data_IF_186141195479
#
_entry.id   IF_186141195479
#
_cell.length_a   1.000
_cell.length_b   1.000
_cell.length_c   1.000
_cell.angle_alpha   90.00
_cell.angle_beta   90.00
_cell.angle_gamma   90.00
#
_symmetry.space_group_name_H-M   'P 1'
#
loop_
_entity.id
_entity.type
_entity.pdbx_description
1 polymer ?
#
# COMPACT_ATOMS: atom_id res chain seq x y z
N UNK A 1 6.98 8.78 2.81
CA UNK A 1 8.29 9.95 2.82
C UNK A 1 7.60 11.26 2.72
N UNK A 2 8.13 12.45 3.03
CA UNK A 2 8.00 14.17 2.57
C UNK A 2 7.72 13.97 1.41
N UNK A 3 6.85 14.52 0.54
CA UNK A 3 7.15 14.79 -0.80
C UNK A 3 8.28 15.47 -1.51
N UNK A 4 9.18 16.10 -0.64
CA UNK A 4 10.33 16.91 -1.52
C UNK A 4 11.24 15.99 -0.25
N UNK A 5 11.07 15.30 0.51
CA UNK A 5 12.47 14.17 1.14
C UNK A 5 13.07 13.49 0.04
N UNK A 6 14.33 13.36 0.40
CA UNK A 6 15.48 12.45 -0.49
C UNK A 6 16.00 11.27 0.41
N UNK A 7 16.00 10.11 0.15
CA UNK A 7 16.24 8.89 0.57
C UNK A 7 17.58 8.27 -0.51
N UNK A 8 18.26 8.57 0.20
CA UNK A 8 19.86 7.97 -0.45
C UNK A 8 20.02 6.35 0.75
N UNK A 9 20.70 5.96 -0.66
CA UNK A 9 20.79 4.30 -0.33
C UNK A 9 22.27 4.14 0.22
N UNK A 10 22.77 4.79 -0.20
CA UNK A 10 24.44 5.37 0.24
C UNK A 10 24.86 6.78 0.47
N UNK A 11 25.42 7.00 1.28
CA UNK A 11 26.25 8.58 1.80
C UNK A 11 26.29 9.42 0.36
N UNK A 12 25.43 10.60 0.18
CA UNK A 12 25.71 11.80 -0.99
C UNK A 12 27.36 12.07 -0.76
N UNK A 13 27.45 12.03 -1.95
CA UNK A 13 28.94 11.97 -2.05
C UNK A 13 30.29 11.19 -1.94
N UNK A 14 29.13 9.91 -1.64
CA UNK A 14 30.61 8.66 -0.93
C UNK A 14 30.80 7.57 -2.92
N UNK A 15 29.93 7.90 -4.10
CA UNK A 15 29.98 7.85 -5.20
C UNK A 15 30.27 8.98 -6.33
N UNK A 16 31.13 8.43 -7.17
CA UNK A 16 31.35 9.95 -8.15
C UNK A 16 30.05 9.88 -8.81
N UNK A 17 29.46 11.31 -8.83
CA UNK A 17 28.34 11.51 -9.64
C UNK A 17 27.09 11.28 -8.57
N UNK A 18 27.10 11.02 -7.38
CA UNK A 18 25.99 10.92 -6.53
C UNK A 18 25.67 11.87 -5.29
N UNK A 19 25.74 13.28 -5.79
CA UNK A 19 25.34 14.38 -5.67
C UNK A 19 24.30 14.62 -5.20
N UNK A 20 23.74 15.69 -4.16
CA UNK A 20 22.43 16.07 -3.98
C UNK A 20 21.93 16.70 -4.72
N UNK A 21 22.33 17.73 -5.62
CA UNK A 21 22.42 18.85 -5.97
C UNK A 21 22.01 17.95 -7.99
N UNK A 22 22.24 16.51 -8.07
CA UNK A 22 22.35 16.06 -9.20
C UNK A 22 20.99 14.51 -9.33
N UNK A 23 21.15 13.93 -7.69
CA UNK A 23 20.16 13.13 -7.69
C UNK A 23 19.12 12.90 -7.88
N UNK A 24 18.58 12.52 -8.69
CA UNK A 24 16.87 12.51 -8.88
C UNK A 24 16.23 11.28 -8.62
N UNK A 25 16.87 10.12 -8.37
CA UNK A 25 16.93 8.41 -7.90
C UNK A 25 16.77 8.89 -6.55
N UNK A 26 17.24 9.95 -5.83
CA UNK A 26 17.19 9.79 -4.39
C UNK A 26 15.55 10.67 -4.06
N UNK A 27 15.09 11.12 -5.00
CA UNK A 27 13.22 11.50 -5.01
C UNK A 27 12.29 11.00 -4.30
N UNK A 28 11.61 10.90 -3.18
CA UNK A 28 10.48 10.61 -2.59
C UNK A 28 9.92 10.01 -3.82
N UNK A 29 9.35 10.06 -5.00
CA UNK A 29 8.63 9.91 -5.53
C UNK A 29 9.54 8.71 -6.60
N UNK A 30 11.12 8.71 -6.72
CA UNK A 30 11.62 8.02 -7.65
C UNK A 30 11.56 6.03 -6.49
N UNK A 31 12.15 6.63 -4.85
CA UNK A 31 11.75 5.68 -4.49
C UNK A 31 10.85 5.29 -3.69
N UNK A 32 9.65 5.51 -3.82
CA UNK A 32 8.05 4.70 -4.09
C UNK A 32 7.68 4.61 -5.71
N UNK A 33 7.79 5.13 -6.65
CA UNK A 33 8.13 4.35 -8.09
C UNK A 33 7.98 3.51 -8.37
N UNK A 34 9.46 3.75 -8.70
CA UNK A 34 10.73 2.39 -9.01
C UNK A 34 11.53 1.44 -8.34
N UNK A 35 11.57 2.01 -6.96
CA UNK A 35 12.50 1.08 -6.11
C UNK A 35 11.72 0.09 -4.75
N UNK A 36 10.46 0.96 -4.96
CA UNK A 36 9.62 0.50 -3.80
C UNK A 36 9.99 0.38 -2.48
N UNK A 37 11.63 1.15 -1.87
CA UNK A 37 11.50 1.47 -0.62
C UNK A 37 10.93 1.97 -0.13
N UNK A 38 9.94 2.92 -0.62
CA UNK A 38 8.67 4.10 0.26
C UNK A 38 7.63 3.53 -0.30
N UNK A 39 7.03 3.06 1.06
CA UNK A 39 5.57 3.35 1.00
C UNK A 39 4.44 3.47 0.44
N UNK A 40 4.33 5.21 0.66
CA UNK A 40 3.63 6.38 0.50
C UNK A 40 4.29 7.70 1.17
N UNK A 41 4.25 8.22 -0.02
CA UNK A 41 4.54 9.98 0.01
C UNK A 41 3.54 10.83 0.26
N UNK A 42 3.62 12.06 1.32
CA UNK A 42 2.80 13.22 1.48
C UNK A 42 3.22 14.20 2.04
N UNK A 43 1.90 15.12 2.34
CA UNK A 43 3.11 16.13 3.51
C UNK A 43 3.38 15.46 5.14
N UNK A 44 3.86 16.10 5.79
CA UNK A 44 4.02 15.44 7.00
C UNK A 44 3.06 15.03 8.00
N UNK A 45 1.63 15.84 7.64
CA UNK A 45 0.45 15.61 8.23
C UNK A 45 -0.24 14.18 7.59
N UNK A 46 -0.18 13.97 6.43
CA UNK A 46 -0.64 12.74 5.51
C UNK A 46 0.50 12.00 6.10
N UNK A 47 1.36 11.69 6.18
CA UNK A 47 1.75 11.04 6.56
C UNK A 47 2.37 10.46 8.05
N UNK A 48 2.37 11.38 8.62
CA UNK A 48 1.73 10.69 10.30
C UNK A 48 0.21 10.44 10.56
N UNK A 49 -0.67 10.64 9.77
CA UNK A 49 -2.09 9.86 9.43
C UNK A 49 -1.78 8.52 9.40
N UNK A 50 -0.94 8.58 7.79
CA UNK A 50 -0.72 6.84 7.65
C UNK A 50 -0.05 5.63 8.40
N UNK A 51 1.07 6.57 8.93
CA UNK A 51 1.81 6.09 10.46
C UNK A 51 0.79 5.54 11.37
N UNK A 52 -0.04 6.40 11.60
CA UNK A 52 -1.05 5.93 12.91
C UNK A 52 -2.01 4.97 12.44
N UNK A 53 -2.46 5.22 11.17
CA UNK A 53 -3.48 4.19 10.63
C UNK A 53 -2.74 2.75 10.76
N UNK A 54 -1.84 2.71 9.97
CA UNK A 54 -0.92 1.21 10.30
C UNK A 54 -0.62 1.07 11.40
N UNK A 55 0.04 1.52 12.34
CA UNK A 55 0.17 1.29 13.56
C UNK A 55 -1.35 0.82 14.38
N UNK A 56 -2.41 1.04 14.16
CA UNK A 56 -3.75 0.81 14.89
C UNK A 56 -3.66 -0.57 14.11
N UNK A 57 -3.34 -1.02 13.20
CA UNK A 57 -3.83 -2.48 11.95
C UNK A 57 -2.58 -3.56 12.91
N UNK A 58 -1.60 -2.94 13.50
CA UNK A 58 -0.41 -4.31 13.62
C UNK A 58 -1.08 -4.56 14.98
N UNK A 59 -0.52 -5.51 15.68
CA UNK A 59 -0.17 -6.37 17.03
C UNK A 59 0.33 -5.62 17.73
N UNK A 60 0.50 -5.44 18.90
CA UNK A 60 1.34 -4.73 19.99
C UNK A 60 2.62 -5.69 19.72
N UNK A 61 3.11 -6.36 19.49
CA UNK A 61 4.53 -7.09 19.24
C UNK A 61 3.97 -8.63 18.54
N UNK A 62 5.38 -9.25 18.07
CA UNK A 62 4.76 -11.06 17.04
C UNK A 62 4.57 -11.67 18.12
N UNK A 63 4.32 -11.31 18.97
CA UNK A 63 3.96 -13.09 19.99
C UNK A 63 2.40 -12.91 20.30
N UNK A 64 2.12 -11.53 19.94
CA UNK A 64 0.33 -11.34 20.30
C UNK A 64 -0.40 -11.06 18.65
N UNK A 65 -1.48 -12.15 18.72
CA UNK A 65 -2.10 -12.64 17.54
C UNK A 65 -3.21 -11.51 17.52
N UNK A 66 -3.48 -10.20 18.16
CA UNK A 66 -4.77 -9.67 18.11
C UNK A 66 -4.32 -8.11 17.76
N UNK A 67 -4.78 -7.77 16.86
CA UNK A 67 -4.24 -6.97 16.54
C UNK A 67 -6.45 -6.34 15.95
N UNK A 68 -7.03 -6.53 16.93
CA UNK A 68 -8.27 -6.21 17.01
C UNK A 68 -8.88 -5.07 17.78
N UNK A 69 -10.09 -4.62 16.77
CA UNK A 69 -10.39 -3.07 17.39
C UNK A 69 -12.40 -3.65 16.93
N UNK A 70 -13.03 -3.29 18.08
CA UNK A 70 -14.35 -3.36 17.87
C UNK A 70 -15.08 -3.06 16.74
N UNK A 71 -15.57 -3.63 16.31
CA UNK A 71 -16.35 -3.65 14.52
C UNK A 71 -17.54 -2.85 14.38
N UNK A 72 -18.14 -2.00 14.36
CA UNK A 72 -18.78 -1.44 14.27
C UNK A 72 -19.85 -0.88 13.02
N UNK A 73 -19.38 -2.05 11.95
CA UNK A 73 -20.25 -2.12 10.93
C UNK A 73 -21.50 -2.80 10.69
N UNK A 74 -22.34 -3.06 9.78
CA UNK A 74 -22.69 -4.03 9.54
C UNK A 74 -22.95 -5.16 8.78
N UNK A 75 -22.36 -6.17 9.52
CA UNK A 75 -21.65 -7.55 8.77
C UNK A 75 -22.64 -8.09 8.23
N UNK A 76 -23.87 -7.51 8.01
CA UNK A 76 -25.06 -8.37 7.34
C UNK A 76 -25.31 -7.43 6.09
N UNK A 77 -24.41 -6.53 5.79
CA UNK A 77 -24.37 -5.21 4.28
C UNK A 77 -24.38 -6.34 3.35
N UNK A 78 -25.00 -5.61 2.26
CA UNK A 78 -24.53 -6.23 1.18
C UNK A 78 -23.73 -5.66 0.05
N UNK A 79 -23.16 -6.33 -0.55
CA UNK A 79 -21.66 -5.52 -1.33
C UNK A 79 -22.08 -5.80 -2.90
N UNK A 80 -23.69 -5.46 -3.41
CA UNK A 80 -24.02 -5.49 -4.94
C UNK A 80 -23.05 -5.17 -5.75
N UNK A 81 -21.81 -3.74 -5.50
CA UNK A 81 -21.06 -3.62 -6.41
C UNK A 81 -19.98 -3.90 -6.85
N UNK A 82 -19.25 -5.27 -5.94
CA UNK A 82 -18.52 -5.72 -5.96
C UNK A 82 -18.06 -6.21 -6.77
N UNK A 83 -18.80 -6.74 -7.99
CA UNK A 83 -18.83 -7.56 -9.50
C UNK A 83 -18.32 -6.79 -10.19
N UNK A 84 -18.29 -5.42 -10.31
CA UNK A 84 -17.72 -4.22 -11.07
C UNK A 84 -16.79 -3.37 -10.76
N UNK A 85 -16.03 -4.17 -9.38
CA UNK A 85 -14.88 -3.97 -8.80
C UNK A 85 -13.25 -4.51 -9.09
N UNK A 86 -14.29 -6.05 -9.89
CA UNK A 86 -12.87 -6.77 -10.04
C UNK A 86 -11.30 -6.27 -10.51
N UNK A 87 -11.69 -5.29 -11.52
CA UNK A 87 -10.61 -5.07 -12.05
C UNK A 87 -9.21 -3.89 -11.19
N UNK A 88 -10.14 -3.54 -10.36
CA UNK A 88 -9.58 -2.59 -9.52
C UNK A 88 -9.90 -3.10 -8.15
N UNK A 89 -8.94 -3.87 -7.68
CA UNK A 89 -9.22 -5.17 -6.74
C UNK A 89 -8.97 -4.46 -5.14
N UNK A 90 -8.06 -2.91 -5.31
CA UNK A 90 -7.88 -1.92 -4.01
C UNK A 90 -9.89 -1.76 -3.69
N UNK A 91 -10.30 -1.52 -4.63
CA UNK A 91 -12.12 -0.93 -4.53
C UNK A 91 -12.39 -2.17 -4.06
N UNK A 92 -12.49 -3.05 -4.66
CA UNK A 92 -12.77 -4.52 -3.79
C UNK A 92 -12.95 -4.61 -2.81
N UNK A 93 -11.24 -4.67 -1.67
CA UNK A 93 -11.30 -5.19 -0.69
C UNK A 93 -11.58 -3.63 0.15
N UNK A 94 -11.77 -2.40 -0.20
CA UNK A 94 -12.42 -1.72 0.55
C UNK A 94 -14.07 -1.94 0.91
N UNK A 95 -14.61 -2.48 -0.48
CA UNK A 95 -16.12 -2.79 -0.19
C UNK A 95 -16.59 -4.17 0.38
N UNK A 96 -15.49 -4.77 0.62
CA UNK A 96 -15.42 -6.03 1.95
C UNK A 96 -14.72 -5.70 3.62
N UNK A 97 -13.99 -4.80 3.34
CA UNK A 97 -13.57 -4.17 4.58
C UNK A 97 -14.66 -3.55 6.18
N UNK A 98 -14.72 -4.01 6.77
CA UNK A 98 -14.98 -2.69 7.93
C UNK A 98 -15.01 -1.48 7.58
N UNK A 99 -16.08 -0.70 7.69
CA UNK A 99 -16.65 0.42 7.09
C UNK A 99 -15.74 0.95 5.69
N UNK A 100 -15.41 0.32 5.16
CA UNK A 100 -14.67 0.27 4.01
C UNK A 100 -13.09 1.05 3.93
N UNK A 101 -12.46 0.38 5.12
CA UNK A 101 -11.24 0.98 5.63
C UNK A 101 -10.41 -0.19 5.17
N UNK A 102 -9.70 0.24 3.85
CA UNK A 102 -8.71 -0.62 3.23
C UNK A 102 -7.46 0.59 3.01
N UNK A 103 -5.98 0.18 4.09
CA UNK A 103 -4.68 0.51 3.97
C UNK A 103 -3.91 -0.12 2.88
N UNK A 104 -4.05 0.33 1.22
CA UNK A 104 -2.83 -0.18 0.66
C UNK A 104 -1.14 0.99 0.98
N UNK A 105 -0.57 -0.81 0.64
CA UNK A 105 0.48 -0.32 1.01
C UNK A 105 1.40 -0.50 -0.49
N UNK A 106 2.79 0.35 -0.82
CA UNK A 106 3.27 0.65 -1.90
C UNK A 106 2.78 0.91 -2.84
N UNK A 107 1.44 1.57 -2.97
CA UNK A 107 0.35 1.30 -3.96
C UNK A 107 0.59 2.22 -5.42
N UNK A 108 1.68 3.10 -5.39
CA UNK A 108 2.93 3.50 -6.65
C UNK A 108 3.47 2.56 -7.46
N UNK A 109 4.12 1.08 -6.63
CA UNK A 109 4.74 0.15 -7.31
C UNK A 109 4.13 -0.92 -7.54
N UNK A 110 4.80 -1.64 -8.41
CA UNK A 110 3.59 -2.39 -8.94
C UNK A 110 2.26 -2.68 -8.90
N UNK A 111 2.17 -1.99 -9.39
CA UNK A 111 0.60 -1.50 -9.59
C UNK A 111 -0.32 -2.74 -9.93
N UNK A 112 -0.17 -3.58 -10.72
CA UNK A 112 -0.74 -4.92 -10.97
C UNK A 112 -0.61 -5.82 -9.97
N UNK A 113 0.01 -5.33 -8.67
CA UNK A 113 -0.68 -6.13 -7.46
C UNK A 113 -1.15 -5.25 -6.40
N UNK A 114 -2.07 -5.38 -5.39
CA UNK A 114 -2.39 -4.42 -4.53
C UNK A 114 -1.81 -5.26 -3.75
N UNK A 115 -1.48 -4.72 -2.16
CA UNK A 115 -0.81 -5.15 -1.12
C UNK A 115 -1.91 -4.34 0.08
N UNK A 116 -1.55 -4.42 1.14
CA UNK A 116 -2.32 -3.58 1.81
C UNK A 116 -3.26 -4.66 3.32
N UNK A 117 -3.59 -3.88 4.32
CA UNK A 117 -4.13 -4.55 5.29
C UNK A 117 -5.82 -3.83 5.83
N UNK A 118 -6.58 -4.83 5.72
CA UNK A 118 -7.82 -4.86 6.26
C UNK A 118 -9.07 -4.93 7.42
N UNK A 119 -9.68 -4.38 7.60
CA UNK A 119 -10.50 -5.63 9.23
C UNK A 119 -11.62 -6.23 8.91
N UNK A 120 -11.88 -7.59 9.14
CA UNK A 120 -13.06 -7.91 8.94
C UNK A 120 -13.51 -8.58 10.06
N UNK A 121 -14.41 -8.19 10.34
CA UNK A 121 -15.75 -8.18 12.24
C UNK A 121 -14.56 -7.85 13.28
N UNK A 122 -13.64 -6.33 12.64
CA UNK A 122 -12.69 -6.03 13.63
C UNK A 122 -11.17 -6.95 13.41
N UNK A 123 -11.17 -7.76 13.16
CA UNK A 123 -9.37 -8.86 12.92
C UNK A 123 -8.87 -8.08 11.63
N UNK A 124 -7.75 -7.68 12.01
CA UNK A 124 -6.80 -7.18 10.94
C UNK A 124 -6.65 -8.43 9.83
N UNK A 125 -6.13 -8.31 8.88
CA UNK A 125 -6.29 -9.11 7.71
C UNK A 125 -5.28 -8.67 6.38
N UNK A 126 -3.78 -9.16 6.48
CA UNK A 126 -3.48 -8.49 5.35
C UNK A 126 -4.10 -9.51 3.81
N UNK A 127 -4.13 -8.25 2.84
CA UNK A 127 -4.41 -8.79 1.51
C UNK A 127 -3.15 -8.52 0.52
N UNK A 128 -3.07 -9.81 -0.07
CA UNK A 128 -2.31 -9.77 -1.59
C UNK A 128 -3.72 -9.75 -2.85
N UNK A 129 -3.42 -9.03 -3.70
CA UNK A 129 -4.74 -9.19 -5.15
C UNK A 129 -4.37 -8.81 -6.06
N UNK A 130 -4.31 -9.35 -7.12
CA UNK A 130 -3.80 -8.79 -8.74
C UNK A 130 -5.01 -7.29 -8.83
N UNK A 131 -4.39 -6.59 -9.94
CA UNK A 131 -4.90 -5.29 -10.25
C UNK A 131 -4.67 -5.48 -12.04
N UNK A 132 -5.78 -5.40 -12.26
CA UNK A 132 -5.78 -5.09 -14.05
C UNK A 132 -6.43 -3.61 -14.72
N UNK A 133 -6.55 -2.91 -13.68
CA UNK A 133 -7.19 -1.47 -13.96
C UNK A 133 -7.45 -0.22 -12.52
N UNK A 134 -6.70 0.87 -12.80
CA UNK A 134 -7.00 1.60 -11.82
C UNK A 134 -7.42 3.11 -12.19
N UNK A 135 -8.12 3.84 -11.40
CA UNK A 135 -8.94 4.60 -11.77
C UNK A 135 -8.56 6.05 -10.48
N UNK A 136 -8.69 6.88 -10.91
CA UNK A 136 -8.22 8.56 -10.91
C UNK A 136 -9.06 8.78 -9.51
N UNK A 137 -9.44 9.67 -9.11
CA UNK A 137 -10.64 10.07 -7.85
C UNK A 137 -11.87 10.64 -8.60
N UNK A 138 -11.74 11.00 -10.30
CA UNK A 138 -12.92 11.41 -10.60
C UNK A 138 -13.41 9.97 -11.13
N UNK A 139 -13.01 8.92 -11.02
CA UNK A 139 -13.42 7.54 -11.50
C UNK A 139 -13.12 7.28 -12.90
N UNK A 140 -12.07 7.81 -14.01
CA UNK A 140 -11.83 7.78 -14.66
C UNK A 140 -10.56 6.97 -14.87
N UNK A 141 -10.75 5.58 -15.48
CA UNK A 141 -9.79 4.76 -15.89
C UNK A 141 -8.26 5.36 -16.43
N UNK A 142 -7.29 5.36 -15.37
CA UNK A 142 -5.93 5.86 -15.29
C UNK A 142 -4.80 4.74 -16.11
N UNK A 143 -5.09 3.55 -15.78
CA UNK A 143 -4.09 1.98 -15.92
C UNK A 143 -4.90 1.20 -16.23
N UNK A 144 -4.52 0.65 -17.28
CA UNK A 144 -4.64 -1.03 -17.88
C UNK A 144 -3.22 -2.09 -18.28
N UNK A 145 -3.82 -2.66 -17.04
CA UNK A 145 -2.30 -4.16 -17.30
C UNK A 145 -3.24 -5.40 -17.93
N UNK A 146 -2.66 -6.54 -18.41
CA UNK A 146 -3.15 -7.57 -18.96
C UNK A 146 -3.45 -8.40 -17.99
N UNK A 147 -3.11 -7.83 -16.85
CA UNK A 147 -3.46 -9.00 -14.98
C UNK A 147 -2.01 -10.37 -15.34
N UNK A 148 -1.01 -9.62 -15.91
CA UNK A 148 0.05 -10.58 -16.17
C UNK A 148 0.87 -9.96 -14.39
N UNK A 149 1.49 -11.24 -13.81
CA UNK A 149 2.40 -10.92 -12.74
C UNK A 149 3.85 -9.91 -13.25
N UNK A 150 4.28 -9.06 -13.01
CA UNK A 150 5.12 -8.56 -13.48
C UNK A 150 6.38 -8.59 -12.52
N UNK A 151 7.62 -8.54 -12.78
CA UNK A 151 8.50 -8.50 -11.30
C UNK A 151 8.52 -7.73 -10.13
N UNK A 152 8.13 -6.27 -10.65
CA UNK A 152 8.15 -5.63 -9.37
C UNK A 152 6.40 -6.36 -8.42
N UNK A 153 5.64 -6.50 -8.94
CA UNK A 153 4.02 -6.85 -8.27
C UNK A 153 4.59 -8.10 -8.10
N UNK A 154 5.55 -9.07 -8.22
CA UNK A 154 5.86 -10.11 -7.27
C UNK A 154 6.44 -9.75 -6.31
N UNK A 155 7.82 -9.03 -6.03
CA UNK A 155 8.44 -8.28 -5.32
C UNK A 155 8.02 -7.98 -4.09
N UNK A 156 6.82 -7.19 -4.45
CA UNK A 156 5.93 -6.63 -3.50
C UNK A 156 5.15 -7.15 -2.69
N UNK A 157 4.41 -8.64 -3.53
CA UNK A 157 3.79 -9.33 -2.94
C UNK A 157 4.94 -10.19 -1.69
N UNK A 158 6.18 -10.41 -2.14
CA UNK A 158 6.49 -11.35 -1.22
C UNK A 158 7.34 -10.47 -0.67
N UNK A 159 7.62 -9.43 -0.58
CA UNK A 159 7.72 -8.59 0.54
C UNK A 159 7.23 -8.15 1.73
N UNK A 160 5.92 -7.96 1.03
CA UNK A 160 4.40 -7.93 1.95
C UNK A 160 3.99 -9.30 2.75
N UNK A 161 4.38 -10.49 2.09
CA UNK A 161 3.73 -11.69 3.16
C UNK A 161 5.00 -11.91 4.03
N UNK A 162 6.27 -11.68 3.66
CA UNK A 162 7.25 -11.51 4.78
C UNK A 162 6.91 -10.71 5.73
N UNK A 163 6.27 -9.64 5.62
CA UNK A 163 6.05 -8.35 6.40
C UNK A 163 5.00 -8.89 7.50
N UNK A 164 3.75 -9.79 7.12
CA UNK A 164 2.84 -10.27 7.69
C UNK A 164 3.14 -11.69 8.96
N UNK A 165 4.23 -12.47 8.10
CA UNK A 165 4.86 -13.38 8.69
C UNK A 165 5.69 -13.55 10.17
N UNK A 166 6.16 -11.89 9.82
CA UNK A 166 7.01 -11.25 10.94
C UNK A 166 5.95 -10.88 12.20
N UNK A 167 5.47 -10.61 12.10
CA UNK A 167 3.89 -10.79 13.31
C UNK A 167 2.70 -11.50 13.38
#
# INVERSE_FOLDING_TARGET
>A
EAKDGKLFVNSPNALEGNRVEKCDSASAQFQSEETGLVDGIGTEEEILGQIRTLVSMLPENNEDNDSFKECTDDLNRVCDDIAGCTGDTAIALSRIADNGEFFETKAAYGQDVVTGFLRLNGATVGAVANRSESYDADGNKTEISDGTLSARGARKAADFVKFCDAF
#
